data_IF_079805742276
#
_entry.id   IF_079805742276
#
_cell.length_a   1.000
_cell.length_b   1.000
_cell.length_c   1.000
_cell.angle_alpha   90.00
_cell.angle_beta   90.00
_cell.angle_gamma   90.00
#
_symmetry.space_group_name_H-M   'P 1'
#
loop_
_entity.id
_entity.type
_entity.pdbx_description
1 polymer ?
#
# COMPACT_ATOMS: atom_id res chain seq x y z
N UNK A 1 3.04 57.81 -3.89
CA UNK A 1 2.38 56.58 -3.88
C UNK A 1 2.44 55.43 -3.88
N UNK A 2 2.95 54.91 -2.90
CA UNK A 2 3.98 53.52 -2.63
C UNK A 2 2.79 51.93 -3.19
N UNK A 3 3.23 51.25 -4.19
CA UNK A 3 2.62 50.25 -4.90
C UNK A 3 2.86 49.06 -3.65
N UNK A 4 2.32 48.47 -2.91
CA UNK A 4 2.18 47.23 -2.60
C UNK A 4 1.97 46.32 -3.34
N UNK A 5 3.23 45.46 -3.57
CA UNK A 5 3.32 44.62 -4.42
C UNK A 5 3.24 42.69 -3.27
N UNK A 6 1.89 42.37 -3.79
CA UNK A 6 1.64 41.42 -2.98
C UNK A 6 2.13 40.61 -3.70
N UNK A 7 2.93 39.83 -3.05
CA UNK A 7 3.57 38.77 -3.13
C UNK A 7 2.67 37.64 -2.61
N UNK A 8 1.36 36.68 -3.16
CA UNK A 8 0.61 35.52 -2.97
C UNK A 8 1.90 34.34 -3.29
N UNK A 9 2.73 33.82 -1.96
CA UNK A 9 3.08 33.00 -1.75
C UNK A 9 2.06 31.97 -2.52
N UNK A 10 2.23 30.79 -3.84
CA UNK A 10 1.66 30.16 -3.72
C UNK A 10 2.03 29.02 -2.89
N UNK A 11 1.38 28.31 -1.73
CA UNK A 11 2.41 27.56 -1.17
C UNK A 11 1.66 26.05 -2.33
N UNK A 12 2.86 25.49 -2.83
CA UNK A 12 2.66 24.26 -2.86
C UNK A 12 2.68 23.72 -2.14
N UNK A 13 1.73 22.74 -1.56
CA UNK A 13 1.38 21.86 -0.81
C UNK A 13 1.74 20.79 -1.79
N UNK A 14 3.00 20.13 -1.62
CA UNK A 14 3.54 18.80 -2.29
C UNK A 14 2.81 18.16 -1.15
N UNK A 15 1.45 17.71 -1.77
CA UNK A 15 0.95 16.44 -0.99
C UNK A 15 1.89 15.26 -1.25
N UNK A 16 2.95 14.81 -0.20
CA UNK A 16 3.58 13.64 -0.54
C UNK A 16 2.12 12.74 -0.99
N UNK A 17 2.51 12.06 -2.19
CA UNK A 17 1.41 11.19 -2.64
C UNK A 17 1.77 9.88 -1.53
N UNK A 18 0.75 9.79 -0.62
CA UNK A 18 0.69 8.54 0.54
C UNK A 18 -0.17 7.22 -0.78
N UNK A 19 0.20 6.00 -0.43
CA UNK A 19 0.01 4.95 -1.06
C UNK A 19 -1.90 4.70 -0.44
N UNK A 20 -2.14 3.87 0.04
CA UNK A 20 -3.49 4.04 0.98
C UNK A 20 -3.69 5.46 1.95
N UNK A 21 -4.54 6.33 2.25
CA UNK A 21 -4.61 7.09 3.29
C UNK A 21 -4.22 6.04 4.86
N UNK A 22 -3.84 7.18 5.61
CA UNK A 22 -3.72 6.75 6.97
C UNK A 22 -5.15 5.56 7.10
N UNK A 23 -5.54 6.17 7.21
CA UNK A 23 -7.51 5.32 7.04
C UNK A 23 -7.61 3.86 6.84
N UNK A 24 -7.35 3.76 5.75
CA UNK A 24 -6.76 2.62 4.33
C UNK A 24 -5.73 1.69 5.52
N UNK A 25 -4.72 2.30 5.67
CA UNK A 25 -3.82 1.76 6.38
C UNK A 25 -4.16 0.72 7.20
N UNK A 26 -4.96 1.56 8.40
CA UNK A 26 -5.35 1.43 9.69
C UNK A 26 -6.77 -0.02 9.33
N UNK A 27 -7.28 0.26 8.37
CA UNK A 27 -8.22 -0.69 8.40
C UNK A 27 -7.42 -2.06 7.87
N UNK A 28 -6.48 -2.23 6.80
CA UNK A 28 -5.77 -3.26 6.66
C UNK A 28 -5.02 -4.00 8.01
N UNK A 29 -4.41 -3.31 8.30
CA UNK A 29 -3.33 -3.63 9.89
C UNK A 29 -4.99 -3.80 10.47
N UNK A 30 -5.90 -3.88 10.85
CA UNK A 30 -7.05 -4.15 11.44
C UNK A 30 -7.19 -5.66 10.89
N UNK A 31 -7.49 -5.94 10.00
CA UNK A 31 -7.87 -7.05 9.37
C UNK A 31 -6.39 -7.92 9.60
N UNK A 32 -5.52 -7.82 9.53
CA UNK A 32 -4.14 -8.23 9.71
C UNK A 32 -4.64 -8.69 10.99
N UNK A 33 -4.30 -7.93 11.86
CA UNK A 33 -4.39 -8.51 13.92
C UNK A 33 -5.87 -9.67 13.77
N UNK A 34 -6.68 -9.09 13.22
CA UNK A 34 -8.16 -10.26 13.61
C UNK A 34 -8.15 -10.71 13.42
N UNK A 35 -6.71 -11.36 11.95
CA UNK A 35 -6.87 -12.79 11.28
C UNK A 35 -4.75 -13.49 12.03
N UNK A 36 -4.57 -13.15 13.14
CA UNK A 36 -3.12 -13.23 13.96
C UNK A 36 -3.69 -14.38 14.64
N UNK A 37 -2.46 -15.81 14.80
CA UNK A 37 -2.88 -16.32 16.33
C UNK A 37 -2.76 -15.60 17.04
N UNK A 38 -2.68 -17.10 18.17
CA UNK A 38 -3.16 -15.87 19.21
C UNK A 38 -1.48 -16.11 19.77
N UNK A 39 -0.46 -17.11 19.40
CA UNK A 39 1.05 -16.69 19.66
C UNK A 39 1.57 -15.71 18.52
N UNK A 40 1.55 -15.21 17.66
CA UNK A 40 2.03 -14.37 16.75
C UNK A 40 1.56 -13.36 17.21
N UNK A 41 0.23 -12.67 17.78
CA UNK A 41 -0.78 -11.75 18.32
C UNK A 41 0.21 -11.56 20.01
N UNK A 42 0.32 -12.50 20.58
CA UNK A 42 1.57 -12.07 21.92
C UNK A 42 2.51 -11.59 22.07
N UNK A 43 3.00 -12.34 20.76
CA UNK A 43 4.93 -12.13 20.45
C UNK A 43 4.40 -10.44 19.95
N UNK A 44 4.24 -10.56 19.40
CA UNK A 44 4.06 -9.00 18.72
C UNK A 44 3.96 -7.49 19.60
N UNK A 45 2.21 -7.89 20.02
CA UNK A 45 1.74 -7.33 21.45
C UNK A 45 3.46 -6.85 22.43
N UNK A 46 3.67 -7.74 22.63
CA UNK A 46 5.02 -7.69 23.61
C UNK A 46 6.58 -6.87 22.71
N UNK A 47 6.09 -7.38 21.65
CA UNK A 47 7.63 -6.81 20.73
C UNK A 47 7.04 -5.62 20.56
N UNK A 48 5.96 -5.08 20.60
CA UNK A 48 5.13 -3.27 20.61
C UNK A 48 5.06 -3.20 21.76
N UNK A 49 5.31 -3.18 23.00
CA UNK A 49 5.55 -2.81 24.31
C UNK A 49 4.07 -2.46 24.78
N UNK A 50 3.06 -3.29 24.29
CA UNK A 50 1.46 -3.42 24.46
C UNK A 50 0.66 -2.59 23.51
N UNK A 51 1.47 -2.06 22.50
CA UNK A 51 0.38 -1.55 21.26
C UNK A 51 -0.03 -2.23 19.77
N UNK A 52 -0.71 -2.01 19.35
CA UNK A 52 -1.02 -2.91 18.45
C UNK A 52 -0.18 -2.33 17.27
N UNK A 53 -0.64 -3.53 15.79
CA UNK A 53 0.64 -3.08 14.62
C UNK A 53 -0.97 -1.95 14.13
N UNK A 54 -2.29 -1.93 14.62
CA UNK A 54 -3.20 -0.64 13.94
C UNK A 54 -2.28 0.59 14.21
N UNK A 55 -1.90 0.84 15.31
CA UNK A 55 -0.98 2.05 15.76
C UNK A 55 0.55 2.64 15.29
N UNK A 56 0.73 1.09 14.78
CA UNK A 56 1.87 1.76 13.48
C UNK A 56 1.63 1.64 11.96
N UNK A 57 0.64 1.81 11.33
CA UNK A 57 -0.21 1.25 9.99
C UNK A 57 1.12 1.74 9.00
N UNK A 58 1.35 3.53 9.05
CA UNK A 58 1.98 4.07 8.27
C UNK A 58 3.24 4.16 8.30
N UNK A 59 3.91 3.50 9.44
CA UNK A 59 5.51 3.32 10.07
C UNK A 59 6.08 4.45 9.02
N UNK A 60 6.49 3.70 7.57
CA UNK A 60 7.53 4.37 7.18
C UNK A 60 7.20 5.57 6.91
N UNK A 61 5.32 6.06 6.76
CA UNK A 61 5.55 7.59 6.11
C UNK A 61 5.69 8.41 7.46
N UNK A 62 5.17 8.28 8.72
CA UNK A 62 5.47 8.75 10.07
C UNK A 62 6.68 8.52 10.10
N UNK A 63 7.78 8.10 10.00
CA UNK A 63 9.52 8.84 10.37
C UNK A 63 10.34 8.65 8.91
N UNK A 64 9.67 9.20 7.60
CA UNK A 64 10.10 9.19 6.29
C UNK A 64 11.18 10.21 6.80
N UNK A 65 10.97 11.10 7.55
CA UNK A 65 11.96 12.54 7.62
C UNK A 65 13.08 12.76 8.76
N UNK A 66 12.98 11.25 9.78
CA UNK A 66 14.00 10.70 10.68
C UNK A 66 15.03 10.55 9.57
N UNK A 67 16.49 10.40 9.78
CA UNK A 67 17.22 9.91 9.42
C UNK A 67 17.78 9.02 9.07
N UNK A 68 17.45 8.05 10.26
CA UNK A 68 17.18 6.62 10.57
C UNK A 68 16.52 5.66 9.64
N UNK A 69 16.07 6.70 9.15
CA UNK A 69 14.23 6.24 8.16
C UNK A 69 14.55 6.51 6.70
N UNK A 70 15.46 7.28 6.24
CA UNK A 70 15.42 8.68 4.98
C UNK A 70 15.60 7.08 3.59
N UNK A 71 16.19 5.92 4.21
CA UNK A 71 16.34 5.25 2.99
C UNK A 71 15.22 4.83 2.43
N UNK A 72 13.86 4.28 3.86
CA UNK A 72 12.72 4.05 3.37
C UNK A 72 11.86 4.42 1.87
N UNK A 73 12.15 5.93 2.02
CA UNK A 73 11.72 7.05 1.13
C UNK A 73 11.21 5.78 -0.31
N UNK A 74 12.18 5.56 -0.91
CA UNK A 74 11.99 4.65 -2.04
C UNK A 74 11.12 3.74 -1.89
N UNK A 75 10.93 3.15 -0.90
CA UNK A 75 10.35 1.26 -0.68
C UNK A 75 8.71 1.79 -0.76
N UNK A 76 8.11 2.47 -1.24
CA UNK A 76 6.99 2.63 -1.22
C UNK A 76 6.20 2.36 -2.97
N UNK A 77 6.73 2.28 -4.04
CA UNK A 77 6.39 2.15 -5.05
C UNK A 77 7.38 0.89 -5.74
N UNK A 78 6.99 -0.22 -6.66
CA UNK A 78 7.12 -1.13 -7.69
C UNK A 78 7.25 -0.87 -8.74
N UNK A 79 8.63 -1.02 -9.48
CA UNK A 79 8.33 -1.01 -11.04
C UNK A 79 8.04 -2.23 -11.98
N UNK A 80 7.05 -1.83 -12.63
CA UNK A 80 7.21 -3.31 -13.83
C UNK A 80 7.45 -2.77 -15.65
N UNK A 81 8.12 -3.61 -16.05
CA UNK A 81 8.11 -3.83 -17.42
C UNK A 81 6.67 -3.82 -18.16
N UNK A 82 6.43 -3.55 -18.90
CA UNK A 82 5.46 -3.94 -20.12
C UNK A 82 5.01 -5.10 -20.28
N UNK A 83 5.89 -6.17 -20.01
CA UNK A 83 5.61 -7.69 -19.77
C UNK A 83 5.07 -8.29 -18.21
N UNK A 84 4.41 -7.28 -17.61
CA UNK A 84 4.40 -7.32 -16.14
C UNK A 84 5.35 -8.17 -15.09
N UNK A 85 6.55 -8.19 -15.73
CA UNK A 85 8.10 -8.50 -14.89
C UNK A 85 8.58 -7.25 -13.90
N UNK A 86 8.67 -7.63 -12.45
CA UNK A 86 9.33 -7.24 -11.92
C UNK A 86 10.88 -6.22 -12.50
N UNK A 87 11.06 -4.75 -12.58
CA UNK A 87 12.21 -4.12 -13.01
C UNK A 87 13.21 -4.34 -11.55
N UNK A 88 13.95 -5.47 -12.26
CA UNK A 88 15.22 -5.05 -10.92
C UNK A 88 15.80 -3.60 -10.40
N UNK A 89 15.99 -3.85 -9.41
CA UNK A 89 16.69 -2.99 -8.65
C UNK A 89 17.81 -1.52 -9.63
N UNK A 90 18.91 -2.41 -10.17
CA UNK A 90 19.97 -1.87 -10.48
C UNK A 90 18.98 -1.08 -11.95
N UNK A 91 18.59 -1.49 -12.60
CA UNK A 91 17.67 -0.71 -13.73
C UNK A 91 16.82 0.52 -13.19
N UNK A 92 15.72 -0.14 -12.17
CA UNK A 92 14.98 0.86 -11.72
C UNK A 92 15.79 1.82 -11.27
N UNK A 93 17.01 1.84 -10.50
CA UNK A 93 17.59 3.26 -9.87
C UNK A 93 18.13 3.59 -10.91
N UNK A 94 18.66 3.54 -11.75
CA UNK A 94 19.38 3.98 -13.31
C UNK A 94 18.27 4.29 -13.41
N UNK A 95 16.81 4.46 -13.65
CA UNK A 95 16.07 4.84 -14.82
C UNK A 95 15.33 6.59 -14.97
N UNK A 96 15.87 7.04 -16.05
CA UNK A 96 15.85 8.69 -16.02
C UNK A 96 14.56 9.26 -15.56
N UNK A 97 13.26 8.49 -15.59
CA UNK A 97 11.98 8.89 -14.58
C UNK A 97 12.15 8.75 -13.57
N UNK A 98 11.71 9.78 -12.26
CA UNK A 98 11.83 9.93 -11.13
C UNK A 98 11.10 8.65 -10.26
N UNK A 99 9.77 8.50 -11.04
CA UNK A 99 9.11 7.34 -10.51
C UNK A 99 9.21 5.79 -10.29
N UNK A 100 10.42 5.79 -11.48
CA UNK A 100 10.93 3.99 -11.78
C UNK A 100 12.26 4.02 -10.90
N UNK A 101 12.88 5.48 -10.99
CA UNK A 101 14.21 5.21 -9.90
C UNK A 101 14.04 5.33 -8.43
N UNK A 102 13.26 5.54 -7.95
CA UNK A 102 12.40 5.61 -6.61
C UNK A 102 11.42 4.39 -6.29
N UNK A 103 11.26 3.32 -7.06
CA UNK A 103 10.54 2.10 -6.83
C UNK A 103 11.11 0.76 -6.49
N UNK A 104 11.14 0.96 -5.60
CA UNK A 104 12.15 -0.16 -4.90
C UNK A 104 11.56 -0.78 -3.60
N UNK A 105 10.22 -0.27 -3.80
CA UNK A 105 9.47 -1.39 -2.39
C UNK A 105 9.64 -2.75 -2.46
N UNK A 106 9.95 -3.55 -3.35
CA UNK A 106 9.76 -4.79 -3.41
C UNK A 106 11.29 -5.26 -3.11
N UNK A 107 12.31 -4.47 -3.28
CA UNK A 107 13.77 -4.78 -2.41
C UNK A 107 14.15 -4.52 -0.89
N UNK A 108 13.10 -3.06 -0.58
CA UNK A 108 12.90 -2.65 1.23
C UNK A 108 12.10 -4.47 1.58
N UNK A 109 10.97 -5.25 1.35
CA UNK A 109 10.47 -5.90 1.43
C UNK A 109 11.12 -7.26 1.32
N UNK A 110 12.01 -7.69 0.27
CA UNK A 110 12.67 -8.91 0.50
C UNK A 110 13.72 -8.87 1.46
N UNK A 111 14.45 -7.58 1.54
CA UNK A 111 15.69 -7.21 2.59
C UNK A 111 14.93 -7.39 4.08
N UNK A 112 13.54 -6.16 4.37
CA UNK A 112 13.34 -6.89 5.84
C UNK A 112 12.92 -8.09 6.18
N UNK A 113 12.02 -8.91 5.05
CA UNK A 113 11.58 -10.13 5.58
C UNK A 113 12.77 -10.83 5.73
N UNK A 114 13.90 -11.31 4.99
CA UNK A 114 14.82 -11.75 5.29
C UNK A 114 15.57 -11.69 6.40
N UNK A 115 15.77 -9.87 6.76
CA UNK A 115 16.33 -9.88 8.05
C UNK A 115 15.32 -10.31 9.62
N UNK A 116 14.19 -10.49 9.09
CA UNK A 116 13.21 -11.29 10.09
C UNK A 116 13.28 -12.36 10.39
N UNK A 117 13.12 -13.26 9.50
CA UNK A 117 13.15 -14.82 8.94
C UNK A 117 15.14 -15.38 9.48
N UNK A 118 15.75 -14.04 9.40
CA UNK A 118 17.54 -14.63 9.90
C UNK A 118 17.14 -14.63 12.30
N UNK A 119 16.52 -14.61 12.66
CA UNK A 119 16.43 -14.78 13.84
C UNK A 119 17.55 -14.05 14.59
N UNK A 120 18.09 -13.21 14.10
CA UNK A 120 19.72 -12.67 14.88
C UNK A 120 18.88 -11.47 14.58
N UNK A 121 17.94 -10.62 14.86
CA UNK A 121 17.76 -9.20 15.33
C UNK A 121 18.27 -8.81 16.27
N UNK A 122 17.91 -7.36 17.04
CA UNK A 122 17.56 -6.66 18.16
C UNK A 122 16.19 -6.70 18.54
N UNK A 123 15.52 -6.59 19.75
CA UNK A 123 14.15 -6.20 19.51
C UNK A 123 14.20 -4.90 18.62
N UNK A 124 14.00 -4.08 18.85
CA UNK A 124 14.28 -2.96 17.93
C UNK A 124 14.15 -3.09 16.34
N UNK A 125 15.51 -3.42 16.10
CA UNK A 125 15.75 -3.91 14.59
C UNK A 125 14.35 -4.95 14.15
N UNK A 126 13.69 -6.06 15.31
CA UNK A 126 12.52 -6.71 14.78
C UNK A 126 11.46 -6.36 14.12
N UNK A 127 11.36 -4.79 15.66
CA UNK A 127 10.20 -4.21 15.47
C UNK A 127 10.41 -3.33 14.01
N UNK A 128 11.54 -2.88 13.82
CA UNK A 128 11.37 -1.98 12.58
C UNK A 128 11.38 -2.84 11.76
N UNK A 129 12.13 -3.53 10.95
CA UNK A 129 12.02 -5.11 10.15
C UNK A 129 9.78 -5.03 9.59
N UNK A 130 9.76 -5.52 11.21
CA UNK A 130 8.11 -5.97 11.10
C UNK A 130 7.10 -4.82 10.67
N UNK A 131 7.32 -3.41 11.11
CA UNK A 131 6.83 -2.65 10.32
C UNK A 131 6.58 -2.23 9.44
N UNK A 132 7.94 -2.27 8.69
CA UNK A 132 8.40 -2.05 6.99
C UNK A 132 7.05 -3.21 6.37
N UNK A 133 7.50 -4.27 6.68
CA UNK A 133 6.68 -4.87 5.83
C UNK A 133 5.45 -5.14 6.08
N UNK A 134 4.74 -4.71 7.18
CA UNK A 134 3.38 -4.54 6.99
C UNK A 134 3.41 -2.86 6.10
N UNK A 135 3.72 -2.28 6.12
CA UNK A 135 3.35 -0.88 5.42
C UNK A 135 3.98 -1.08 4.06
N UNK A 136 4.89 -1.66 3.91
CA UNK A 136 5.26 -1.89 2.23
C UNK A 136 4.22 -3.31 2.02
N UNK A 137 3.65 -3.57 2.48
CA UNK A 137 2.67 -4.98 1.84
C UNK A 137 1.26 -3.99 1.68
N UNK A 138 1.05 -3.34 2.47
CA UNK A 138 -0.33 -2.77 2.22
C UNK A 138 0.02 -1.45 0.96
N UNK A 139 1.05 -0.82 0.83
CA UNK A 139 1.07 -0.27 -0.31
C UNK A 139 1.01 -1.32 -1.33
N UNK A 140 1.86 -2.13 -1.53
CA UNK A 140 2.03 -3.30 -2.43
C UNK A 140 0.62 -3.83 -3.03
N UNK A 141 -0.40 -3.12 -2.17
CA UNK A 141 -2.03 -3.74 -2.46
C UNK A 141 -3.06 -2.60 -2.95
N UNK A 142 -2.09 -1.47 -3.37
CA UNK A 142 -2.87 -0.17 -3.89
C UNK A 142 -2.36 -0.48 -5.45
N UNK A 143 -3.44 -0.39 -6.41
CA UNK A 143 -3.21 -0.54 -7.90
C UNK A 143 -2.16 0.88 -8.09
N UNK A 144 -2.10 1.85 -7.40
CA UNK A 144 -1.66 3.40 -8.25
C UNK A 144 -0.04 3.25 -7.73
N UNK A 145 0.38 1.94 -6.81
CA UNK A 145 1.36 1.91 -6.08
C UNK A 145 2.52 0.69 -7.17
N UNK A 146 1.89 0.34 -8.36
CA UNK A 146 2.50 -0.07 -9.61
C UNK A 146 3.14 0.16 -10.65
N UNK A 147 3.96 0.87 -11.17
CA UNK A 147 5.03 1.67 -11.80
C UNK A 147 4.98 1.14 -13.46
N UNK A 148 4.29 1.05 -14.21
CA UNK A 148 4.45 0.42 -15.58
C UNK A 148 4.78 0.94 -16.33
N UNK A 149 6.12 0.84 -17.19
CA UNK A 149 7.43 1.56 -17.95
C UNK A 149 6.67 2.30 -18.71
N UNK A 150 5.57 1.53 -19.29
CA UNK A 150 5.00 2.33 -20.34
C UNK A 150 3.77 2.85 -20.54
N UNK A 151 3.39 2.89 -19.08
CA UNK A 151 2.11 3.48 -18.83
C UNK A 151 1.98 4.98 -18.29
N UNK A 152 3.84 5.04 -18.21
CA UNK A 152 3.60 6.56 -17.35
C UNK A 152 2.70 8.04 -17.65
N UNK A 153 2.53 8.23 -18.54
CA UNK A 153 1.40 8.83 -18.73
C UNK A 153 0.27 8.88 -18.27
N UNK A 154 -0.30 7.87 -18.02
CA UNK A 154 -1.40 7.47 -17.63
C UNK A 154 -1.79 7.72 -15.98
N UNK A 155 -0.88 7.21 -15.33
CA UNK A 155 -0.06 8.00 -14.21
C UNK A 155 -0.72 9.39 -13.83
N UNK A 156 -0.55 10.22 -14.59
CA UNK A 156 -1.09 11.69 -14.84
C UNK A 156 -2.32 12.29 -14.99
N UNK A 157 -3.43 11.13 -14.85
CA UNK A 157 -4.95 11.01 -15.06
C UNK A 157 -5.81 12.14 -14.36
N UNK A 158 -6.40 12.11 -14.55
CA UNK A 158 -7.48 13.23 -13.65
C UNK A 158 -8.50 13.49 -14.16
N UNK A 159 -9.49 13.88 -13.16
CA UNK A 159 -11.17 13.90 -13.92
C UNK A 159 -12.08 15.39 -12.97
N UNK A 160 -12.63 15.93 -13.19
CA UNK A 160 -13.65 16.98 -12.88
C UNK A 160 -14.37 16.46 -12.35
N UNK A 161 -15.14 17.37 -11.01
CA UNK A 161 -16.42 17.15 -10.34
C UNK A 161 -16.62 18.59 -10.09
N UNK A 162 -17.59 18.97 -10.10
CA UNK A 162 -17.98 20.34 -8.92
C UNK A 162 -16.89 21.33 -9.54
N UNK A 163 -16.75 21.42 -10.83
CA UNK A 163 -15.44 21.98 -11.37
C UNK A 163 -14.39 22.40 -10.73
N UNK A 164 -14.19 21.38 -10.18
CA UNK A 164 -12.26 21.14 -9.01
C UNK A 164 -12.01 19.98 -10.01
N UNK A 165 -10.79 19.66 -10.22
CA UNK A 165 -9.92 18.84 -10.82
C UNK A 165 -9.39 18.30 -9.70
N UNK A 166 -9.48 16.52 -10.09
CA UNK A 166 -8.68 15.18 -8.79
C UNK A 166 -7.79 14.54 -9.54
N UNK A 167 -7.20 14.32 -8.88
CA UNK A 167 -6.08 12.98 -9.61
C UNK A 167 -6.67 12.03 -9.50
N UNK A 168 -6.33 11.09 -10.71
CA UNK A 168 -6.96 9.29 -10.37
C UNK A 168 -6.27 8.81 -9.56
N UNK A 169 -4.98 9.27 -9.41
CA UNK A 169 -4.07 8.32 -8.41
C UNK A 169 -4.50 8.62 -6.82
N UNK A 170 -4.80 9.97 -6.35
CA UNK A 170 -5.14 10.32 -5.60
C UNK A 170 -6.59 10.22 -5.12
N UNK A 171 -7.49 9.50 -6.09
CA UNK A 171 -8.84 8.47 -5.90
C UNK A 171 -8.64 7.38 -5.31
N UNK A 172 -7.55 6.68 -5.85
CA UNK A 172 -7.09 5.09 -5.44
C UNK A 172 -6.91 5.40 -3.96
N UNK A 173 -6.24 6.11 -4.01
CA UNK A 173 -5.22 6.39 -2.37
C UNK A 173 -5.83 6.80 -1.42
N UNK A 174 -6.92 7.71 -1.33
CA UNK A 174 -7.92 8.27 -0.17
C UNK A 174 -9.46 8.25 -0.49
N UNK A 175 -9.95 8.00 -1.79
CA UNK A 175 -11.33 8.19 -1.92
C UNK A 175 -11.97 6.76 -2.49
N UNK A 176 -10.92 5.60 -2.98
CA UNK A 176 -11.82 4.52 -3.43
C UNK A 176 -12.50 3.70 -2.39
N UNK A 177 -12.49 4.04 -1.07
CA UNK A 177 -13.11 3.46 -0.28
C UNK A 177 -13.67 4.70 0.54
N UNK A 178 -13.13 5.40 0.86
CA UNK A 178 -13.81 6.61 2.15
C UNK A 178 -14.66 7.26 1.46
N UNK A 179 -14.40 7.69 -0.48
CA UNK A 179 -15.44 8.36 -1.03
C UNK A 179 -17.00 7.62 -1.32
N UNK A 180 -16.66 6.34 -0.91
CA UNK A 180 -18.21 5.86 -1.13
C UNK A 180 -18.52 5.13 0.41
N UNK A 181 -17.88 4.70 1.10
CA UNK A 181 -18.03 4.14 2.57
C UNK A 181 -17.41 5.51 3.88
N UNK A 182 -17.65 5.82 4.68
CA UNK A 182 -17.39 6.75 5.76
C UNK A 182 -17.03 5.54 7.03
N UNK A 183 -16.32 4.50 6.40
CA UNK A 183 -16.23 3.38 7.44
C UNK A 183 -15.49 3.57 8.61
N UNK A 184 -15.19 3.90 10.04
CA UNK A 184 -14.41 3.70 10.95
C UNK A 184 -13.54 2.38 11.17
N UNK A 185 -12.43 2.27 11.51
CA UNK A 185 -11.17 1.35 11.34
C UNK A 185 -12.24 0.00 11.49
N UNK A 186 -12.67 0.47 12.96
CA UNK A 186 -13.68 -1.19 13.64
C UNK A 186 -13.90 -2.56 12.24
N UNK A 187 -15.07 -1.27 11.47
CA UNK A 187 -15.51 -1.46 10.26
C UNK A 187 -15.11 -2.21 9.24
N UNK A 188 -13.64 -2.17 8.75
CA UNK A 188 -12.59 -2.72 8.11
C UNK A 188 -13.19 -4.37 8.13
N UNK A 189 -13.03 -4.74 9.49
CA UNK A 189 -12.70 -5.91 9.90
C UNK A 189 -14.44 -6.53 9.73
N UNK A 190 -15.02 -5.57 10.07
CA UNK A 190 -16.86 -5.65 10.45
C UNK A 190 -17.04 -6.30 8.84
N UNK A 191 -16.64 -5.68 7.76
CA UNK A 191 -17.09 -5.62 6.00
C UNK A 191 -15.99 -6.62 5.64
N UNK A 192 -14.67 -6.81 5.82
CA UNK A 192 -13.96 -7.32 5.01
C UNK A 192 -13.68 -8.32 5.35
N UNK A 193 -13.24 -9.18 6.90
CA UNK A 193 -13.02 -9.86 7.49
C UNK A 193 -13.80 -11.09 7.41
N UNK A 194 -14.07 -11.38 6.64
CA UNK A 194 -15.03 -12.53 6.07
C UNK A 194 -15.08 -13.41 5.01
N UNK A 195 -13.75 -14.03 4.90
CA UNK A 195 -13.18 -14.59 4.38
C UNK A 195 -13.25 -16.22 4.88
N UNK A 196 -13.82 -17.26 4.18
CA UNK A 196 -13.77 -18.76 4.55
C UNK A 196 -11.94 -19.16 4.94
N UNK A 197 -11.99 -20.23 5.72
CA UNK A 197 -10.58 -20.83 5.94
C UNK A 197 -9.91 -21.04 4.96
N UNK A 198 -10.60 -21.57 4.03
CA UNK A 198 -10.43 -21.80 2.46
C UNK A 198 -9.64 -21.02 1.27
N UNK A 199 -10.67 -19.48 1.91
CA UNK A 199 -10.64 -18.68 0.95
C UNK A 199 -9.68 -18.02 1.36
N UNK A 200 -9.32 -17.96 2.49
CA UNK A 200 -7.87 -17.87 3.14
C UNK A 200 -6.64 -18.17 2.14
N UNK A 201 -6.60 -19.66 2.30
CA UNK A 201 -5.66 -20.59 2.14
C UNK A 201 -5.24 -20.16 0.42
N UNK A 202 -6.37 -20.12 -0.25
CA UNK A 202 -5.89 -19.32 -1.74
C UNK A 202 -5.45 -18.20 -1.85
N UNK A 203 -6.11 -17.50 -0.81
CA UNK A 203 -5.54 -15.59 -1.12
C UNK A 203 -3.77 -15.86 -0.65
N UNK A 204 -3.32 -16.88 0.14
CA UNK A 204 -2.19 -17.08 0.87
C UNK A 204 -1.33 -17.70 -0.02
N UNK A 205 -1.69 -18.78 -0.82
CA UNK A 205 -1.08 -19.39 -1.53
C UNK A 205 -0.36 -19.03 -2.65
N UNK A 206 1.47 -19.79 -2.69
CA UNK A 206 2.28 -19.26 -3.05
C UNK A 206 3.69 -18.21 -2.72
N UNK A 207 3.87 -17.76 -2.83
CA UNK A 207 5.09 -16.42 -2.36
C UNK A 207 4.89 -15.30 -2.32
N UNK A 208 5.68 -14.72 -1.60
CA UNK A 208 5.05 -13.03 -1.27
C UNK A 208 5.56 -12.73 -2.71
N UNK A 209 6.55 -13.28 -3.90
CA UNK A 209 6.86 -12.33 -4.74
C UNK A 209 5.94 -13.05 -6.26
N UNK A 210 4.80 -14.19 -5.84
CA UNK A 210 3.73 -14.41 -6.55
C UNK A 210 2.84 -13.47 -6.29
N UNK A 211 2.48 -13.20 -5.27
CA UNK A 211 1.62 -12.77 -4.83
C UNK A 211 1.33 -11.17 -5.37
N UNK A 212 3.01 -10.65 -5.56
CA UNK A 212 3.16 -9.12 -5.69
C UNK A 212 3.16 -9.48 -7.46
N UNK A 213 3.42 -10.00 -8.12
CA UNK A 213 3.74 -10.48 -9.81
C UNK A 213 2.32 -10.75 -9.97
N UNK A 214 1.64 -11.86 -9.40
CA UNK A 214 0.54 -11.64 -9.59
C UNK A 214 -0.69 -10.76 -9.76
N UNK A 215 -0.62 -9.66 -8.97
CA UNK A 215 -1.55 -8.61 -9.15
C UNK A 215 -1.42 -7.95 -10.00
N UNK A 216 -0.03 -7.67 -10.80
CA UNK A 216 -0.20 -7.06 -11.97
C UNK A 216 -0.75 -6.73 -12.98
N UNK A 217 -1.38 -8.04 -13.87
CA UNK A 217 -2.56 -7.76 -14.59
C UNK A 217 -3.57 -7.27 -14.36
N UNK A 218 -4.00 -7.38 -12.96
CA UNK A 218 -5.15 -6.27 -12.56
C UNK A 218 -4.80 -4.98 -12.25
N UNK A 219 -3.66 -4.51 -11.41
CA UNK A 219 -3.37 -3.20 -11.55
C UNK A 219 -3.24 -2.50 -12.79
N UNK A 220 -2.49 -3.38 -13.64
CA UNK A 220 -2.58 -2.35 -15.37
C UNK A 220 -3.55 -2.22 -15.62
N UNK A 221 -4.97 -2.93 -15.61
CA UNK A 221 -6.21 -2.77 -15.97
C UNK A 221 -7.12 -1.65 -15.30
N UNK A 222 -6.47 -1.53 -14.19
CA UNK A 222 -7.06 -0.06 -13.81
C UNK A 222 -6.65 1.42 -14.29
N UNK A 223 -5.63 1.46 -15.02
CA UNK A 223 -5.02 2.62 -15.75
C UNK A 223 -6.39 2.56 -17.11
N UNK A 224 -6.81 1.59 -17.28
CA UNK A 224 -7.95 2.07 -18.55
C UNK A 224 -9.36 2.15 -17.81
N UNK A 225 -9.84 2.35 -16.49
CA UNK A 225 -11.05 2.79 -15.73
C UNK A 225 -11.15 4.37 -15.88
N UNK A 226 -10.56 5.21 -16.35
CA UNK A 226 -10.57 6.56 -16.43
C UNK A 226 -9.78 6.93 -17.85
N UNK A 227 -10.67 7.79 -18.64
CA UNK A 227 -10.17 8.85 -19.84
C UNK A 227 -9.62 10.10 -19.25
N UNK A 228 -8.77 9.98 -19.63
CA UNK A 228 -8.06 11.62 -18.68
C UNK A 228 -8.52 12.77 -19.03
N UNK A 229 -9.66 13.76 -18.36
CA UNK A 229 -10.15 14.82 -18.76
C UNK A 229 -11.67 14.72 -18.13
N UNK A 230 -12.24 13.46 -17.98
CA UNK A 230 -13.23 12.78 -17.97
C UNK A 230 -13.99 14.15 -17.13
N UNK A 231 -14.98 14.79 -17.22
CA UNK A 231 -15.74 15.07 -16.05
C UNK A 231 -17.17 14.89 -15.92
N UNK A 232 -17.17 14.41 -14.84
CA UNK A 232 -18.51 13.45 -13.52
C UNK A 232 -20.09 14.58 -13.53
N UNK A 233 -20.29 14.30 -13.70
CA UNK A 233 -22.26 14.68 -12.75
C UNK A 233 -21.75 13.87 -11.52
N UNK A 234 -22.97 14.26 -10.50
CA UNK A 234 -23.54 13.21 -9.57
C UNK A 234 -23.51 11.86 -9.91
N UNK A 235 -24.23 11.16 -11.11
CA UNK A 235 -24.61 10.29 -11.24
C UNK A 235 -23.65 9.13 -11.86
N UNK A 236 -22.90 10.18 -12.97
CA UNK A 236 -21.65 9.50 -13.92
C UNK A 236 -20.32 8.89 -13.01
N UNK A 237 -19.82 9.77 -11.89
CA UNK A 237 -19.46 10.00 -10.71
C UNK A 237 -19.70 8.44 -10.10
N UNK A 238 -20.85 8.02 -9.52
CA UNK A 238 -21.24 7.30 -8.79
C UNK A 238 -21.06 5.79 -9.81
N UNK A 239 -21.55 5.56 -10.99
CA UNK A 239 -21.37 4.72 -11.77
C UNK A 239 -19.82 4.50 -12.16
N UNK A 240 -19.20 5.27 -12.15
CA UNK A 240 -17.21 5.01 -12.18
C UNK A 240 -16.73 4.62 -11.09
N UNK A 241 -17.67 5.00 -9.61
CA UNK A 241 -17.00 4.38 -8.54
C UNK A 241 -17.71 3.18 -8.21
N UNK A 242 -18.48 2.92 -8.62
CA UNK A 242 -19.25 0.81 -8.19
C UNK A 242 -18.04 0.60 -9.28
N UNK A 243 -17.60 0.69 -10.15
CA UNK A 243 -16.19 0.06 -11.16
C UNK A 243 -14.91 0.22 -10.16
N UNK A 244 -14.53 0.85 -9.51
CA UNK A 244 -13.77 1.14 -8.25
C UNK A 244 -13.32 0.16 -7.13
N UNK A 245 -14.64 0.61 -6.16
CA UNK A 245 -14.85 0.16 -5.13
C UNK A 245 -14.53 -1.24 -4.75
N UNK A 246 -15.38 -2.13 -5.49
CA UNK A 246 -15.02 -3.73 -5.23
C UNK A 246 -13.61 -4.14 -5.77
N UNK A 247 -13.06 -3.37 -6.50
CA UNK A 247 -11.22 -3.92 -6.27
C UNK A 247 -10.68 -3.54 -5.34
N UNK A 248 -10.78 -2.09 -4.89
CA UNK A 248 -10.44 -1.50 -3.81
C UNK A 248 -9.97 -2.41 -2.21
N UNK A 249 -11.87 -3.05 -2.48
CA UNK A 249 -12.24 -3.16 -0.94
C UNK A 249 -11.51 -4.99 -1.03
N UNK A 250 -11.57 -5.16 -2.18
CA UNK A 250 -10.87 -6.51 -2.03
C UNK A 250 -9.73 -6.66 -1.78
N UNK A 251 -9.04 -6.04 -2.69
CA UNK A 251 -7.28 -5.26 -2.06
C UNK A 251 -7.11 -5.28 -0.89
N UNK A 252 -7.93 -4.09 -0.40
CA UNK A 252 -7.90 -3.97 1.10
C UNK A 252 -7.96 -5.18 2.28
N UNK A 253 -8.61 -6.53 1.70
CA UNK A 253 -9.00 -7.27 2.07
C UNK A 253 -8.04 -8.10 1.85
N UNK A 254 -7.69 -8.79 1.20
CA UNK A 254 -6.66 -9.45 0.53
C UNK A 254 -5.21 -8.96 1.62
N UNK A 255 -4.84 -7.80 1.09
CA UNK A 255 -3.86 -7.45 2.11
C UNK A 255 -3.62 -7.53 3.63
N UNK A 256 -4.92 -7.44 4.07
CA UNK A 256 -4.49 -7.95 5.84
C UNK A 256 -4.65 -9.50 6.07
N UNK A 257 -5.18 -10.40 4.73
CA UNK A 257 -5.06 -11.28 5.04
C UNK A 257 -3.35 -11.95 4.63
N UNK A 258 -2.88 -11.65 3.93
CA UNK A 258 -1.18 -11.57 3.27
C UNK A 258 -0.34 -11.46 4.65
N UNK A 259 -0.80 -10.21 5.09
CA UNK A 259 0.09 -9.61 6.14
C UNK A 259 -0.29 -10.53 7.36
N UNK A 260 -1.38 -10.80 8.00
CA UNK A 260 -1.57 -12.13 8.92
C UNK A 260 -0.47 -12.88 8.61
N UNK A 261 -0.71 -13.81 7.72
CA UNK A 261 -0.10 -14.86 7.01
C UNK A 261 1.46 -14.90 6.98
N UNK A 262 2.12 -13.87 6.89
CA UNK A 262 3.54 -12.96 7.06
C UNK A 262 3.82 -13.29 8.45
N UNK A 263 3.08 -12.58 8.87
CA UNK A 263 3.41 -12.27 10.51
C UNK A 263 3.40 -13.31 11.16
N UNK A 264 2.26 -14.61 10.62
CA UNK A 264 1.60 -15.44 11.98
C UNK A 264 3.09 -16.55 11.12
N UNK A 265 3.66 -16.12 10.35
CA UNK A 265 5.00 -17.22 9.95
C UNK A 265 6.15 -17.34 10.54
N UNK A 266 6.22 -15.72 11.10
CA UNK A 266 7.35 -15.23 11.57
C UNK A 266 7.37 -14.96 13.24
N UNK A 267 6.18 -15.16 13.83
CA UNK A 267 5.83 -14.96 15.09
C UNK A 267 5.49 -16.59 15.79
N UNK A 268 4.90 -16.99 15.33
CA UNK A 268 4.09 -18.48 15.11
C UNK A 268 4.74 -19.87 14.87
N UNK A 269 5.82 -20.46 15.51
CA UNK A 269 6.72 -21.68 14.93
C UNK A 269 5.37 -23.01 14.23
N UNK A 270 4.56 -22.53 14.57
CA UNK A 270 3.29 -23.79 14.74
C UNK A 270 2.63 -23.36 13.08
N UNK A 271 2.28 -22.36 12.81
CA UNK A 271 2.03 -21.52 11.53
C UNK A 271 2.58 -21.94 10.12
N UNK A 272 1.80 -21.90 9.12
CA UNK A 272 2.50 -22.39 7.79
C UNK A 272 3.27 -21.22 7.37
N UNK A 273 4.58 -21.74 6.78
CA UNK A 273 6.06 -20.87 6.16
C UNK A 273 5.08 -20.15 4.97
N UNK A 274 5.56 -18.89 5.42
CA UNK A 274 5.74 -17.83 4.20
C UNK A 274 7.06 -17.87 3.37
N UNK A 275 7.44 -17.93 1.85
CA UNK A 275 8.08 -18.24 1.10
C UNK A 275 8.22 -16.74 1.03
N UNK A 276 9.50 -16.27 0.51
CA UNK A 276 9.82 -14.78 -0.04
C UNK A 276 9.74 -15.03 -2.21
N UNK A 277 10.37 -15.83 -2.21
CA UNK A 277 10.20 -16.50 -3.79
C UNK A 277 10.12 -17.87 -3.78
#
# INVERSE_FOLDING_TARGET
MKKFIIIIAALCCSLSASAWSRHIHSGIAAIAHDNLTDEAKKSITELLDGKSIVYYAQHIYDYADNEAYKHTKVWRNIAFTDKNKILKAKKAAKHEHKAISSALAYEGLVSSLTALQSGKLTKEQTRDNMLCVITILSDLHCPTHYIFTDLLEKRKSYYHYNDKKYSYMGYWESNSIRGTFNWKTNEFVHQLSRKTPEQIAQITEGSVTDWITGNAPLYRSVYDLLDTGTRFDGKSLRLWQNKIYPISTEQVAVAGYRIAAVLNSLFDSNAPQVKIK
#
